data_IF_974473462566
#
_entry.id   IF_974473462566
#
_cell.length_a   1.000
_cell.length_b   1.000
_cell.length_c   1.000
_cell.angle_alpha   90.00
_cell.angle_beta   90.00
_cell.angle_gamma   90.00
#
_symmetry.space_group_name_H-M   'P 1'
#
loop_
_entity.id
_entity.type
_entity.pdbx_description
1 polymer ?
#
# COMPACT_ATOMS: atom_id res chain seq x y z
N UNK A 1 58.93 -13.27 -15.82
CA UNK A 1 57.96 -12.17 -15.39
C UNK A 1 56.72 -11.69 -15.59
N UNK A 2 56.23 -11.66 -16.93
CA UNK A 2 54.79 -11.64 -17.25
C UNK A 2 53.63 -12.71 -17.21
N UNK A 3 53.72 -13.55 -16.72
CA UNK A 3 52.28 -14.25 -16.20
C UNK A 3 51.03 -13.39 -14.97
N UNK A 4 52.06 -13.02 -13.61
CA UNK A 4 51.00 -12.59 -12.79
C UNK A 4 50.60 -11.50 -12.89
N UNK A 5 51.30 -10.42 -13.86
CA UNK A 5 50.71 -9.16 -14.00
C UNK A 5 49.74 -9.66 -14.98
N UNK A 6 49.45 -10.16 -15.41
CA UNK A 6 48.28 -10.72 -16.57
C UNK A 6 47.29 -10.77 -15.75
N UNK A 7 47.46 -12.11 -15.15
CA UNK A 7 46.42 -12.41 -14.41
C UNK A 7 45.83 -11.40 -13.24
N UNK A 8 46.60 -10.56 -12.13
CA UNK A 8 46.12 -9.79 -11.63
C UNK A 8 45.08 -8.27 -12.31
N UNK A 9 45.65 -8.40 -13.46
CA UNK A 9 44.77 -7.67 -14.35
C UNK A 9 43.52 -7.98 -14.73
N UNK A 10 43.36 -9.04 -14.87
CA UNK A 10 42.17 -10.26 -15.34
C UNK A 10 41.23 -9.88 -14.19
N UNK A 11 41.75 -10.49 -13.32
CA UNK A 11 40.71 -10.49 -12.34
C UNK A 11 40.63 -9.20 -11.86
N UNK A 12 41.01 -8.05 -11.55
CA UNK A 12 40.92 -6.51 -11.13
C UNK A 12 40.17 -6.22 -12.08
N UNK A 13 39.92 -6.73 -13.86
CA UNK A 13 39.28 -6.38 -14.88
C UNK A 13 37.74 -7.24 -14.24
N UNK A 14 38.10 -8.29 -13.81
CA UNK A 14 36.37 -8.88 -13.49
C UNK A 14 35.96 -8.42 -12.35
N UNK A 15 36.67 -8.01 -11.36
CA UNK A 15 36.02 -7.25 -10.50
C UNK A 15 34.75 -5.91 -10.60
N UNK A 16 35.74 -4.88 -11.16
CA UNK A 16 35.29 -3.88 -12.02
C UNK A 16 33.94 -4.15 -12.71
N UNK A 17 33.77 -5.04 -13.55
CA UNK A 17 32.76 -5.92 -14.36
C UNK A 17 31.28 -6.04 -13.23
N UNK A 18 32.20 -6.59 -12.48
CA UNK A 18 30.77 -6.62 -11.42
C UNK A 18 30.56 -5.94 -10.52
N UNK A 19 30.96 -4.80 -10.60
CA UNK A 19 30.63 -3.64 -9.85
C UNK A 19 30.04 -2.63 -10.41
N UNK A 20 30.50 -2.56 -11.72
CA UNK A 20 29.57 -2.13 -12.80
C UNK A 20 28.27 -2.96 -12.73
N UNK A 21 27.79 -4.12 -12.66
CA UNK A 21 27.03 -4.77 -13.35
C UNK A 21 26.00 -5.00 -11.93
N UNK A 22 26.72 -4.67 -10.18
CA UNK A 22 25.89 -4.51 -9.78
C UNK A 22 25.37 -2.95 -9.29
N UNK A 23 25.86 -2.05 -9.27
CA UNK A 23 25.77 -0.39 -9.73
C UNK A 23 24.12 -0.05 -10.89
N UNK A 24 24.76 -1.11 -11.96
CA UNK A 24 23.73 -1.04 -13.06
C UNK A 24 22.28 -1.58 -12.80
N UNK A 25 22.43 -2.35 -11.82
CA UNK A 25 21.36 -3.00 -11.92
C UNK A 25 20.15 -2.53 -10.28
N UNK A 26 21.17 -1.57 -9.66
CA UNK A 26 20.90 -1.24 -8.37
C UNK A 26 20.04 0.10 -9.19
N UNK A 27 20.64 1.00 -9.93
CA UNK A 27 20.40 2.18 -10.56
C UNK A 27 18.61 1.72 -11.75
N UNK A 28 18.88 0.72 -11.72
CA UNK A 28 17.74 0.22 -12.61
C UNK A 28 16.22 -0.39 -11.92
N UNK A 29 16.81 -0.81 -11.00
CA UNK A 29 15.84 -0.86 -9.44
C UNK A 29 15.05 0.59 -8.81
N UNK A 30 15.99 1.17 -9.07
CA UNK A 30 15.79 2.51 -7.79
C UNK A 30 15.44 3.73 -8.85
N UNK A 31 15.74 3.98 -9.90
CA UNK A 31 15.37 5.10 -10.61
C UNK A 31 14.40 5.89 -10.50
N UNK A 32 12.87 4.84 -10.45
CA UNK A 32 11.83 4.95 -10.72
C UNK A 32 11.12 5.46 -9.06
N UNK A 33 12.22 4.33 -8.17
CA UNK A 33 11.47 4.51 -6.68
C UNK A 33 12.52 5.95 -6.21
N UNK A 34 12.88 6.54 -6.49
CA UNK A 34 13.72 7.74 -6.18
C UNK A 34 12.79 8.96 -6.98
N UNK A 35 12.76 8.66 -8.28
CA UNK A 35 11.31 9.36 -8.36
C UNK A 35 10.14 9.93 -8.00
N UNK A 36 9.88 8.58 -7.47
CA UNK A 36 8.76 8.49 -6.31
C UNK A 36 8.24 9.22 -5.63
N UNK A 37 9.93 8.61 -4.59
CA UNK A 37 10.11 9.87 -3.23
C UNK A 37 10.68 11.11 -3.52
N UNK A 38 11.14 11.73 -4.77
CA UNK A 38 11.33 13.20 -5.32
C UNK A 38 9.70 13.09 -5.64
N UNK A 39 8.54 13.35 -5.81
CA UNK A 39 7.22 13.23 -5.82
C UNK A 39 6.85 13.75 -4.44
N UNK A 40 7.21 13.54 -3.32
CA UNK A 40 6.74 13.75 -2.15
C UNK A 40 6.87 15.62 -2.06
N UNK A 41 5.09 15.84 -1.97
CA UNK A 41 5.23 16.86 -1.66
C UNK A 41 4.43 17.06 -0.35
N UNK A 42 4.55 18.87 0.43
CA UNK A 42 4.03 18.56 1.48
C UNK A 42 2.64 19.56 1.72
N UNK A 43 1.33 19.25 1.32
CA UNK A 43 0.46 20.05 1.28
C UNK A 43 0.15 21.00 2.45
N UNK A 44 0.31 20.63 3.69
CA UNK A 44 -0.61 21.56 4.64
C UNK A 44 0.83 21.63 5.78
N UNK A 45 0.86 22.50 6.65
CA UNK A 45 1.61 22.98 7.38
C UNK A 45 0.69 23.67 8.71
N UNK A 46 0.07 22.68 9.18
CA UNK A 46 -0.27 22.68 10.72
C UNK A 46 0.74 22.97 12.13
N UNK A 47 0.60 21.95 12.16
CA UNK A 47 2.44 22.13 13.23
C UNK A 47 2.99 20.87 12.42
N UNK A 48 4.56 20.55 13.38
CA UNK A 48 5.55 19.71 12.49
C UNK A 48 5.33 18.34 12.40
N UNK A 49 3.90 17.70 13.13
CA UNK A 49 3.96 16.15 13.44
C UNK A 49 2.75 15.85 12.41
N UNK A 50 1.81 16.99 12.18
CA UNK A 50 0.01 16.06 11.43
C UNK A 50 0.12 17.03 10.20
N UNK A 51 1.20 16.48 9.08
CA UNK A 51 1.20 17.67 7.92
C UNK A 51 0.20 16.22 6.94
N UNK A 52 -0.73 16.56 5.87
CA UNK A 52 -0.79 16.05 4.68
C UNK A 52 -0.42 15.95 4.00
N UNK A 53 0.41 14.92 2.80
CA UNK A 53 1.34 15.05 2.19
C UNK A 53 0.89 14.24 0.76
N UNK A 54 1.55 14.17 -0.28
CA UNK A 54 1.16 13.93 -1.66
C UNK A 54 1.78 12.86 -2.23
N UNK A 55 1.86 12.10 -2.80
CA UNK A 55 3.03 10.89 -3.83
C UNK A 55 2.84 10.39 -4.83
N UNK A 56 3.48 10.97 -6.05
CA UNK A 56 2.94 9.74 -7.30
C UNK A 56 3.74 8.93 -7.23
N UNK A 57 3.73 7.69 -6.96
CA UNK A 57 3.76 6.02 -7.70
C UNK A 57 4.60 5.90 -8.81
N UNK A 58 6.07 6.25 -9.34
CA UNK A 58 6.22 5.61 -10.26
C UNK A 58 7.05 4.72 -10.68
N UNK A 59 7.34 3.97 -9.64
CA UNK A 59 7.94 2.81 -9.53
C UNK A 59 6.83 1.78 -10.13
N UNK A 60 7.00 0.47 -10.89
CA UNK A 60 5.90 -0.22 -11.07
C UNK A 60 5.90 -1.28 -9.81
N UNK A 61 4.92 -2.08 -9.49
CA UNK A 61 4.87 -3.08 -8.45
C UNK A 61 4.42 -4.04 -8.60
N UNK A 62 4.57 -5.49 -8.46
CA UNK A 62 3.46 -6.08 -8.21
C UNK A 62 2.78 -6.89 -7.12
N UNK A 63 1.64 -6.35 -7.67
CA UNK A 63 0.92 -6.77 -6.09
C UNK A 63 0.94 -8.36 -6.16
N UNK A 64 0.47 -9.02 -7.19
CA UNK A 64 0.84 -10.65 -7.27
C UNK A 64 2.65 -11.57 -6.48
N UNK A 65 3.09 -10.85 -6.60
CA UNK A 65 4.48 -11.19 -5.79
C UNK A 65 4.25 -10.74 -4.63
N UNK A 66 3.58 -9.82 -4.06
CA UNK A 66 3.26 -9.32 -2.20
C UNK A 66 2.64 -10.31 -1.96
N UNK A 67 1.39 -10.79 -2.41
CA UNK A 67 0.55 -11.81 -2.17
C UNK A 67 1.07 -13.28 -2.57
N UNK A 68 1.90 -13.67 -3.43
CA UNK A 68 2.47 -14.96 -3.37
C UNK A 68 3.65 -15.27 -2.67
N UNK A 69 4.09 -14.15 -2.26
CA UNK A 69 5.08 -14.58 -1.01
C UNK A 69 4.87 -15.18 0.08
N UNK A 70 3.60 -15.38 0.83
CA UNK A 70 3.29 -17.04 1.35
C UNK A 70 2.90 -15.96 2.59
N UNK A 71 2.26 -15.07 2.97
CA UNK A 71 1.97 -14.06 4.27
C UNK A 71 1.14 -15.60 4.96
N UNK A 72 1.73 -15.14 6.23
CA UNK A 72 1.34 -16.28 7.52
C UNK A 72 1.38 -15.64 8.67
N UNK A 73 2.18 -14.36 9.00
CA UNK A 73 1.90 -13.25 10.21
C UNK A 73 2.20 -12.54 9.28
N UNK A 74 2.47 -11.62 10.45
CA UNK A 74 2.72 -9.88 10.71
C UNK A 74 3.83 -9.93 9.98
N UNK A 75 4.89 -10.53 10.40
CA UNK A 75 6.25 -10.36 9.70
C UNK A 75 6.59 -10.56 8.43
N UNK A 76 6.12 -11.90 8.16
CA UNK A 76 5.83 -12.04 6.71
C UNK A 76 5.67 -10.96 5.68
N UNK A 77 3.90 -10.22 6.25
CA UNK A 77 3.61 -9.80 5.63
C UNK A 77 4.69 -8.28 5.24
N UNK A 78 5.23 -8.10 6.05
CA UNK A 78 6.22 -6.28 6.10
C UNK A 78 7.28 -7.48 5.34
N UNK A 79 8.06 -8.41 5.67
CA UNK A 79 8.65 -8.79 4.53
C UNK A 79 8.39 -8.59 3.17
N UNK A 80 7.09 -9.19 2.86
CA UNK A 80 6.59 -9.34 1.46
C UNK A 80 6.59 -7.63 0.82
N UNK A 81 5.44 -7.19 1.36
CA UNK A 81 5.72 -5.66 1.46
C UNK A 81 7.44 -4.93 0.62
N UNK A 82 8.45 -5.47 1.83
CA UNK A 82 9.84 -4.70 1.89
C UNK A 82 10.08 -5.33 0.24
N UNK A 83 10.19 -6.13 0.28
CA UNK A 83 10.42 -7.05 -0.77
C UNK A 83 10.52 -6.46 -1.90
N UNK A 84 9.49 -6.27 -2.22
CA UNK A 84 8.81 -5.26 -3.63
C UNK A 84 9.34 -4.00 -3.55
N UNK A 85 8.96 -3.00 -2.34
CA UNK A 85 8.82 -1.85 -2.30
C UNK A 85 10.71 -0.80 -2.12
N UNK A 86 10.78 -1.96 -1.36
CA UNK A 86 12.50 -1.55 -0.95
C UNK A 86 13.43 -3.04 -1.05
N UNK A 87 13.59 -3.21 -2.55
CA UNK A 87 14.35 -4.76 -2.19
C UNK A 87 15.82 -4.24 -2.02
N UNK A 88 16.26 -5.18 -1.63
CA UNK A 88 18.30 -5.26 -0.66
C UNK A 88 18.31 -4.30 0.22
N UNK A 89 17.44 -3.34 0.75
CA UNK A 89 17.47 -2.35 1.63
C UNK A 89 17.18 -2.74 3.15
N UNK A 90 17.95 -2.93 3.90
CA UNK A 90 17.03 -3.21 5.27
C UNK A 90 16.53 -2.08 6.20
N UNK A 91 15.61 -2.03 5.61
CA UNK A 91 13.89 -0.92 6.36
C UNK A 91 13.18 -2.26 7.17
N UNK A 92 12.18 -1.24 8.28
CA UNK A 92 11.63 -1.77 8.83
C UNK A 92 10.06 -1.26 8.86
N UNK A 93 9.14 -1.30 8.83
CA UNK A 93 8.05 -0.93 9.46
C UNK A 93 7.13 -1.80 10.54
N UNK A 94 6.09 -0.71 10.78
CA UNK A 94 5.09 -1.35 11.98
C UNK A 94 3.95 -2.28 10.72
N UNK A 95 3.58 -2.96 12.08
CA UNK A 95 2.11 -3.31 11.62
C UNK A 95 1.18 -2.11 11.29
N UNK A 96 0.04 -1.23 10.41
CA UNK A 96 -0.83 -0.63 10.53
C UNK A 96 -2.02 -0.87 11.68
N UNK A 97 -2.58 0.28 12.45
CA UNK A 97 -3.33 0.22 13.27
C UNK A 97 -4.44 1.18 12.70
N UNK A 98 -5.97 1.19 13.36
CA UNK A 98 -7.15 2.04 12.71
C UNK A 98 -7.96 1.57 13.63
N UNK A 99 -9.01 2.61 13.21
CA UNK A 99 -10.07 3.28 13.82
C UNK A 99 -11.11 3.62 13.13
N UNK A 100 -12.58 3.70 12.83
CA UNK A 100 -12.47 4.63 11.29
C UNK A 100 -14.28 4.62 11.45
N UNK A 101 -14.43 5.55 10.61
CA UNK A 101 -16.48 5.81 10.10
C UNK A 101 -16.23 6.31 8.56
N UNK A 102 -17.44 5.37 8.23
CA UNK A 102 -17.24 5.64 7.21
C UNK A 102 -18.75 5.68 6.93
N UNK A 103 -19.12 6.48 5.21
CA UNK A 103 -20.21 6.34 4.72
C UNK A 103 -20.60 6.81 2.86
N UNK A 104 -21.34 6.89 2.70
CA UNK A 104 -21.68 7.22 1.46
C UNK A 104 -22.93 7.78 1.11
N UNK A 105 -22.86 8.96 0.22
CA UNK A 105 -23.59 9.75 0.06
C UNK A 105 -24.23 10.03 -1.69
N UNK A 106 -25.71 10.37 -2.17
CA UNK A 106 -25.72 10.43 -3.33
C UNK A 106 -26.44 11.87 -3.43
N UNK A 107 -25.69 12.92 -4.33
CA UNK A 107 -26.07 14.18 -4.12
C UNK A 107 -27.29 14.28 -5.30
N UNK A 108 -27.47 15.64 -5.40
CA UNK A 108 -28.80 16.21 -6.20
C UNK A 108 -28.98 15.64 -7.44
N UNK A 109 -27.57 16.11 -8.12
CA UNK A 109 -27.46 15.34 -9.55
C UNK A 109 -26.55 14.39 -9.81
N UNK A 110 -26.84 13.10 -8.69
CA UNK A 110 -26.74 11.76 -8.76
C UNK A 110 -25.09 11.46 -8.75
N UNK A 111 -24.37 12.15 -8.38
CA UNK A 111 -22.83 12.02 -8.12
C UNK A 111 -22.89 11.08 -6.82
N UNK A 112 -22.29 10.34 -6.52
CA UNK A 112 -21.66 9.55 -5.38
C UNK A 112 -20.74 9.97 -4.88
N UNK A 113 -20.87 9.72 -3.35
CA UNK A 113 -19.38 10.85 -2.79
C UNK A 113 -19.48 9.44 -1.40
N UNK A 114 -18.11 9.07 -0.96
CA UNK A 114 -17.66 8.45 0.16
C UNK A 114 -17.06 8.98 0.70
N UNK A 115 -17.65 9.55 2.63
CA UNK A 115 -17.30 9.96 3.10
C UNK A 115 -16.33 9.04 4.72
N UNK A 116 -15.52 9.66 4.76
CA UNK A 116 -14.51 8.69 5.47
C UNK A 116 -13.48 9.56 6.63
N UNK A 117 -14.07 9.44 8.00
CA UNK A 117 -12.61 9.13 8.57
C UNK A 117 -12.04 8.58 9.44
N UNK A 118 -10.77 8.65 10.14
CA UNK A 118 -9.55 8.32 10.63
C UNK A 118 -9.49 8.59 12.12
N UNK A 119 -10.30 7.66 13.01
CA UNK A 119 -10.31 8.38 14.30
C UNK A 119 -9.29 8.05 15.13
N UNK A 120 -8.45 6.80 15.16
CA UNK A 120 -7.47 6.10 15.85
C UNK A 120 -6.23 6.72 16.60
N UNK A 121 -5.99 8.04 15.97
CA UNK A 121 -4.58 8.99 16.27
C UNK A 121 -4.70 10.20 15.93
N UNK A 122 -4.60 11.16 16.97
CA UNK A 122 -4.25 12.57 16.94
C UNK A 122 -2.81 12.33 16.47
N UNK A 123 -1.90 11.85 16.22
CA UNK A 123 -0.19 12.44 16.02
C UNK A 123 0.18 11.23 14.33
N UNK A 124 -0.72 11.35 13.77
CA UNK A 124 -0.61 10.82 12.29
C UNK A 124 -0.55 11.78 11.55
N UNK A 125 0.63 12.04 10.33
CA UNK A 125 0.68 12.68 9.22
C UNK A 125 -0.22 11.34 8.02
N UNK A 126 -0.65 12.26 7.31
CA UNK A 126 -1.43 11.64 6.26
C UNK A 126 -0.58 11.70 5.00
N UNK A 127 -0.92 10.84 3.96
CA UNK A 127 -0.32 10.86 2.76
C UNK A 127 -1.54 10.40 1.70
N UNK A 128 -1.68 11.08 0.78
CA UNK A 128 -2.40 10.78 -0.81
C UNK A 128 -1.47 10.11 -1.32
N UNK A 129 -1.15 8.77 -1.87
CA UNK A 129 -1.14 8.00 -2.48
C UNK A 129 -1.77 7.59 -3.98
N UNK A 130 -0.84 8.78 -4.80
CA UNK A 130 -1.56 7.94 -6.21
C UNK A 130 -0.50 7.22 -6.90
N UNK A 131 -1.32 6.00 -7.08
CA UNK A 131 -1.03 4.98 -7.77
C UNK A 131 -1.24 4.50 -9.62
N UNK A 132 -0.72 4.22 -10.34
CA UNK A 132 -0.75 4.23 -12.02
C UNK A 132 0.04 2.73 -12.49
N UNK A 133 -0.85 1.68 -11.85
CA UNK A 133 0.04 0.73 -12.35
C UNK A 133 -0.10 0.10 -13.48
N UNK A 134 0.95 -0.90 -14.09
CA UNK A 134 0.93 -1.23 -15.55
C UNK A 134 -0.65 -2.01 -15.89
N UNK A 135 -0.63 -3.07 -14.63
CA UNK A 135 -1.51 -4.19 -14.55
C UNK A 135 -2.65 -3.79 -14.31
N UNK A 136 -2.77 -2.70 -13.77
CA UNK A 136 -4.41 -2.03 -12.53
C UNK A 136 -4.71 -0.88 -13.10
N UNK A 137 -5.71 -0.54 -11.94
CA UNK A 137 -6.43 0.88 -12.31
C UNK A 137 -5.84 1.73 -11.73
N UNK A 138 -5.86 3.02 -11.79
CA UNK A 138 -5.49 4.27 -11.34
C UNK A 138 -6.27 4.47 -10.57
N UNK A 139 -5.61 4.88 -9.19
CA UNK A 139 -5.96 5.48 -7.93
C UNK A 139 -5.51 6.07 -7.10
N UNK A 140 -6.64 6.98 -5.93
CA UNK A 140 -5.80 7.24 -5.04
C UNK A 140 -6.23 7.01 -3.78
N UNK A 141 -5.20 6.70 -2.78
CA UNK A 141 -5.78 6.19 -1.81
C UNK A 141 -4.49 6.94 -0.63
N UNK A 142 -5.39 6.81 0.89
CA UNK A 142 -4.85 7.60 1.98
C UNK A 142 -3.93 6.46 2.43
N UNK A 143 -2.82 6.89 2.86
CA UNK A 143 -1.71 6.16 4.00
C UNK A 143 -1.65 6.98 4.99
N UNK A 144 -1.55 6.60 6.88
CA UNK A 144 -1.09 6.68 8.19
C UNK A 144 0.46 6.67 7.63
N UNK A 145 1.06 7.82 8.07
CA UNK A 145 2.76 7.78 7.74
C UNK A 145 3.15 6.95 8.89
N UNK A 146 2.51 7.50 10.24
CA UNK A 146 3.09 6.71 11.07
C UNK A 146 3.57 5.17 11.39
N UNK A 147 2.55 4.75 10.64
CA UNK A 147 2.85 3.22 10.85
C UNK A 147 3.93 2.57 9.98
N UNK A 148 4.16 3.52 9.26
CA UNK A 148 5.71 3.16 8.69
C UNK A 148 7.12 4.00 9.09
N UNK A 149 6.43 4.22 10.06
CA UNK A 149 7.74 5.60 10.83
C UNK A 149 7.76 6.80 10.34
N UNK A 150 7.30 7.47 9.77
CA UNK A 150 7.61 8.35 8.61
C UNK A 150 6.69 9.47 8.57
N UNK A 151 5.98 9.89 9.78
CA UNK A 151 5.67 11.28 10.06
C UNK A 151 5.77 12.39 9.44
N UNK A 152 7.20 12.56 9.51
CA UNK A 152 8.03 13.96 8.91
C UNK A 152 9.47 13.22 7.98
N UNK A 153 8.57 12.91 6.33
CA UNK A 153 9.40 12.31 5.50
C UNK A 153 10.44 12.74 5.40
N UNK A 154 10.73 14.93 5.50
CA UNK A 154 11.55 15.34 5.31
C UNK A 154 12.65 15.26 6.08
N UNK A 155 12.25 14.69 7.11
CA UNK A 155 13.43 14.84 8.52
C UNK A 155 14.80 13.92 7.66
N UNK A 156 14.44 12.69 7.33
CA UNK A 156 15.80 11.95 6.80
C UNK A 156 15.63 11.44 5.35
N UNK A 157 16.70 10.14 4.89
CA UNK A 157 16.09 9.87 3.83
C UNK A 157 15.72 8.33 4.25
N UNK A 158 15.95 7.86 5.58
CA UNK A 158 15.08 6.39 6.05
C UNK A 158 13.78 6.96 5.61
N UNK A 159 13.03 7.79 6.57
CA UNK A 159 11.80 7.88 6.53
C UNK A 159 11.35 7.98 5.08
N UNK A 160 11.58 9.10 4.21
CA UNK A 160 11.44 9.11 2.28
C UNK A 160 11.54 8.04 2.20
N UNK A 161 12.29 7.02 2.12
CA UNK A 161 12.41 5.86 1.86
C UNK A 161 11.78 4.62 1.93
N UNK A 162 11.01 4.70 3.49
CA UNK A 162 9.71 4.20 4.00
C UNK A 162 8.87 4.25 3.65
N UNK A 163 8.34 5.70 3.07
CA UNK A 163 6.99 6.06 2.58
C UNK A 163 6.96 5.47 0.87
N UNK A 164 7.88 4.49 0.27
CA UNK A 164 8.49 3.17 -0.93
C UNK A 164 6.99 2.37 -0.96
N UNK A 165 6.63 2.10 0.70
CA UNK A 165 6.02 0.85 1.09
C UNK A 165 4.12 1.58 0.73
N UNK A 166 4.01 2.98 1.12
CA UNK A 166 2.48 3.72 1.12
C UNK A 166 1.54 2.66 0.30
N UNK A 167 1.54 2.38 -0.98
CA UNK A 167 0.60 1.60 -2.08
C UNK A 167 0.09 0.51 -0.92
N UNK A 168 1.01 -0.28 -0.66
CA UNK A 168 0.52 -1.54 0.35
C UNK A 168 -0.25 -1.55 1.94
N UNK A 169 -0.05 0.07 2.45
CA UNK A 169 -0.29 -0.05 4.16
C UNK A 169 -1.56 1.05 3.95
N UNK A 170 -2.81 1.47 2.68
CA UNK A 170 -3.64 2.19 2.80
C UNK A 170 -4.44 2.10 3.44
N UNK A 171 -5.43 2.70 3.75
CA UNK A 171 -6.82 2.60 4.86
C UNK A 171 -7.82 2.46 4.28
N UNK A 172 -8.17 3.72 3.14
CA UNK A 172 -9.11 3.75 2.02
C UNK A 172 -8.47 4.10 1.05
N UNK A 173 -9.28 4.33 0.10
CA UNK A 173 -8.99 4.86 -1.51
C UNK A 173 -10.14 4.81 -2.25
N UNK A 174 -9.52 5.17 -3.54
CA UNK A 174 -10.39 5.39 -5.01
C UNK A 174 -10.20 4.75 -5.99
N UNK A 175 -10.64 4.02 -6.99
CA UNK A 175 -9.98 4.14 -8.27
C UNK A 175 -10.62 4.92 -9.35
N UNK A 176 -10.18 4.79 -10.42
CA UNK A 176 -10.53 5.25 -11.98
C UNK A 176 -11.87 5.02 -12.36
N UNK A 177 -12.45 3.47 -11.74
CA UNK A 177 -13.73 2.92 -11.99
C UNK A 177 -14.57 3.93 -11.38
N UNK A 178 -14.41 4.37 -10.61
CA UNK A 178 -14.92 4.96 -9.19
C UNK A 178 -15.64 3.57 -8.14
N UNK A 179 -14.83 2.53 -8.14
CA UNK A 179 -14.60 1.98 -6.91
C UNK A 179 -14.28 2.69 -6.21
N UNK A 180 -14.85 3.04 -4.58
CA UNK A 180 -14.00 2.86 -3.11
C UNK A 180 -14.11 2.09 -2.11
N UNK A 181 -13.22 2.11 -1.47
CA UNK A 181 -13.00 1.03 -0.34
C UNK A 181 -12.17 1.70 1.26
N UNK A 182 -12.81 1.35 2.17
CA UNK A 182 -12.62 1.52 3.41
C UNK A 182 -12.35 0.54 4.40
N UNK A 183 -11.20 0.48 5.42
CA UNK A 183 -11.32 -0.72 6.26
C UNK A 183 -11.78 0.46 7.48
N UNK A 184 -12.91 -0.40 8.02
CA UNK A 184 -13.65 -0.10 9.85
C UNK A 184 -13.24 -0.84 10.59
N UNK A 185 -12.91 -0.73 11.76
CA UNK A 185 -12.04 -1.61 12.56
C UNK A 185 -13.62 -2.26 13.28
N UNK A 186 -13.72 -2.99 13.79
CA UNK A 186 -14.69 -3.98 15.11
C UNK A 186 -13.88 -3.90 16.28
N UNK A 187 -14.68 -4.34 17.50
CA UNK A 187 -14.23 -4.50 18.89
C UNK A 187 -14.39 -5.84 18.91
N UNK A 188 -13.69 -6.60 18.38
CA UNK A 188 -13.52 -8.29 18.17
C UNK A 188 -12.31 -8.81 18.14
N UNK A 189 -12.13 -10.14 18.63
CA UNK A 189 -10.85 -10.58 18.35
C UNK A 189 -10.18 -11.02 16.61
N UNK A 190 -9.25 -10.51 16.37
CA UNK A 190 -9.16 -10.83 15.36
C UNK A 190 -9.03 -12.14 14.75
N UNK A 191 -9.53 -12.11 12.81
CA UNK A 191 -10.39 -13.46 12.22
C UNK A 191 -8.83 -13.73 11.52
N UNK A 192 -8.67 -14.57 11.89
CA UNK A 192 -7.65 -15.55 10.67
C UNK A 192 -8.28 -16.52 10.14
N UNK A 193 -8.64 -16.34 8.68
CA UNK A 193 -9.46 -17.53 8.32
C UNK A 193 -8.51 -18.79 7.61
N UNK A 194 -8.81 -20.07 7.72
CA UNK A 194 -7.77 -21.16 7.26
C UNK A 194 -8.52 -22.22 6.25
N UNK A 195 -8.96 -21.73 5.22
CA UNK A 195 -9.70 -22.38 4.20
C UNK A 195 -8.99 -23.05 3.06
N UNK A 196 -7.42 -22.75 3.23
CA UNK A 196 -6.83 -23.28 2.29
C UNK A 196 -6.90 -22.36 0.77
N UNK A 197 -7.24 -21.55 1.53
CA UNK A 197 -6.79 -20.23 0.14
C UNK A 197 -5.31 -19.26 0.60
N UNK A 198 -5.37 -18.44 -0.64
CA UNK A 198 -3.93 -17.61 -0.41
C UNK A 198 -4.53 -16.64 0.38
N UNK A 199 -3.63 -16.16 1.57
CA UNK A 199 -3.64 -15.31 2.66
C UNK A 199 -3.32 -14.17 2.01
N UNK A 200 -4.48 -13.24 2.39
CA UNK A 200 -4.30 -11.47 2.11
C UNK A 200 -4.56 -10.45 3.75
N UNK A 201 -4.18 -9.68 3.57
CA UNK A 201 -4.16 -8.78 4.74
C UNK A 201 -4.91 -7.57 4.66
N UNK A 202 -5.33 -7.26 5.06
CA UNK A 202 -6.26 -5.90 5.40
C UNK A 202 -5.88 -5.04 4.70
N UNK A 203 -4.46 -4.67 4.33
CA UNK A 203 -4.30 -3.04 3.74
C UNK A 203 -4.02 -4.01 2.32
N UNK A 204 -3.33 -5.30 2.06
CA UNK A 204 -3.25 -5.94 0.56
C UNK A 204 -4.66 -5.91 0.07
N UNK A 205 -5.78 -6.53 0.66
CA UNK A 205 -7.19 -6.36 0.29
C UNK A 205 -7.53 -5.32 -0.10
N UNK A 206 -7.59 -4.11 0.28
CA UNK A 206 -7.52 -2.73 -0.10
C UNK A 206 -6.36 -2.38 -1.65
N UNK A 207 -5.35 -2.69 -1.89
CA UNK A 207 -4.79 -2.38 -2.28
C UNK A 207 -5.53 -3.39 -3.91
N UNK A 208 -5.89 -4.59 -3.53
CA UNK A 208 -6.28 -5.63 -4.61
C UNK A 208 -7.52 -5.29 -5.12
N UNK A 209 -8.17 -4.51 -4.16
CA UNK A 209 -9.96 -3.99 -4.68
C UNK A 209 -9.18 -2.86 -5.63
N UNK A 210 -8.56 -1.64 -5.28
CA UNK A 210 -8.19 -0.59 -6.10
C UNK A 210 -7.63 -0.78 -7.71
N UNK A 211 -6.76 -2.03 -7.28
CA UNK A 211 -6.33 -2.25 -8.78
C UNK A 211 -6.96 -2.57 -9.47
N UNK A 212 -8.10 -3.99 -9.19
CA UNK A 212 -8.83 -4.46 -10.12
C UNK A 212 -10.13 -5.09 -10.22
N UNK A 213 -11.15 -3.78 -9.21
CA UNK A 213 -12.58 -4.41 -9.31
C UNK A 213 -12.78 -3.28 -10.11
N UNK A 214 -14.08 -3.37 -10.79
CA UNK A 214 -14.24 -1.88 -11.39
C UNK A 214 -16.15 -1.70 -11.00
N UNK A 215 -16.49 -2.90 -10.05
CA UNK A 215 -17.65 -2.17 -9.60
C UNK A 215 -17.64 -3.12 -7.63
N UNK A 216 -18.94 -3.48 -7.25
CA UNK A 216 -18.60 -3.42 -6.00
C UNK A 216 -18.49 -4.80 -5.80
N UNK A 217 -19.36 -5.50 -6.59
CA UNK A 217 -19.73 -6.91 -7.05
C UNK A 217 -17.91 -7.98 -7.22
N UNK A 218 -17.35 -6.81 -8.11
CA UNK A 218 -16.30 -7.59 -8.90
C UNK A 218 -15.08 -7.27 -7.42
N UNK A 219 -15.23 -6.29 -6.89
CA UNK A 219 -14.55 -6.20 -5.63
C UNK A 219 -15.02 -7.50 -4.04
N UNK A 220 -15.88 -7.90 -4.24
CA UNK A 220 -16.50 -9.15 -3.23
C UNK A 220 -15.62 -10.26 -3.99
N UNK A 221 -15.81 -10.51 -5.27
CA UNK A 221 -15.90 -11.77 -5.71
C UNK A 221 -14.23 -11.62 -5.90
N UNK A 222 -13.47 -10.76 -5.97
CA UNK A 222 -12.20 -10.93 -5.90
C UNK A 222 -11.45 -11.00 -4.46
N UNK A 223 -11.87 -10.51 -3.79
CA UNK A 223 -12.00 -10.43 -1.80
C UNK A 223 -12.39 -11.99 -1.52
N UNK A 224 -13.40 -13.06 -2.05
CA UNK A 224 -13.71 -14.47 -1.61
C UNK A 224 -12.63 -15.49 -2.18
N UNK A 225 -11.53 -14.73 -3.10
CA UNK A 225 -10.52 -15.59 -3.69
C UNK A 225 -9.45 -15.98 -2.49
N UNK A 226 -9.70 -15.26 -1.34
CA UNK A 226 -9.03 -15.15 -0.44
C UNK A 226 -8.97 -15.69 0.89
N UNK A 227 -8.09 -15.88 1.68
CA UNK A 227 -8.15 -15.90 2.99
C UNK A 227 -8.02 -14.97 3.92
N UNK A 228 -8.84 -14.15 4.30
CA UNK A 228 -8.62 -12.81 5.62
C UNK A 228 -7.97 -13.28 6.62
N UNK A 229 -6.84 -12.05 6.49
CA UNK A 229 -6.16 -12.04 7.85
C UNK A 229 -6.01 -10.73 8.54
N UNK A 230 -6.46 -10.40 9.67
CA UNK A 230 -6.52 -9.30 10.51
C UNK A 230 -4.98 -9.49 11.00
N UNK A 231 -4.12 -8.29 10.57
CA UNK A 231 -3.30 -7.83 10.56
C UNK A 231 -2.94 -6.75 11.97
N UNK A 232 -4.08 -5.70 12.18
CA UNK A 232 -3.80 -5.18 13.55
C UNK A 232 -3.93 -5.12 15.08
N UNK A 233 -4.37 -6.71 14.64
CA UNK A 233 -4.54 -7.08 16.27
C UNK A 233 -5.92 -6.94 16.30
N UNK A 234 -6.86 -6.55 15.76
CA UNK A 234 -8.43 -6.07 15.83
C UNK A 234 -9.06 -6.90 14.30
N UNK A 235 -9.92 -6.74 14.63
CA UNK A 235 -11.04 -7.60 13.53
C UNK A 235 -11.42 -6.31 12.52
N UNK A 236 -11.64 -6.13 11.51
CA UNK A 236 -12.54 -5.65 10.44
C UNK A 236 -13.57 -6.10 9.84
N UNK A 237 -14.10 -4.92 8.74
CA UNK A 237 -14.59 -4.88 8.09
C UNK A 237 -14.39 -4.05 6.74
N UNK A 238 -14.57 -4.28 5.53
CA UNK A 238 -14.52 -3.31 4.10
C UNK A 238 -16.26 -2.66 4.28
N UNK A 239 -15.56 -1.19 4.13
CA UNK A 239 -17.27 -0.78 3.69
C UNK A 239 -16.43 -0.43 2.19
N UNK A 240 -17.35 -1.14 0.88
CA UNK A 240 -16.93 -0.86 -0.54
C UNK A 240 -18.22 -0.02 -0.77
N UNK A 241 -17.99 0.93 -1.97
CA UNK A 241 -19.20 1.67 -2.93
C UNK A 241 -18.76 1.68 -4.47
N UNK A 242 -19.11 2.10 -5.03
CA UNK A 242 -19.25 2.67 -6.48
C UNK A 242 -20.51 3.36 -7.02
N UNK A 243 -20.01 3.93 -8.36
CA UNK A 243 -21.08 4.91 -9.09
C UNK A 243 -22.26 4.56 -9.43
N UNK A 244 -22.22 3.31 -9.12
CA UNK A 244 -23.53 2.65 -9.72
C UNK A 244 -23.90 1.47 -8.74
N UNK A 245 -23.48 1.66 -7.67
CA UNK A 245 -24.04 0.56 -6.43
C UNK A 245 -23.44 0.80 -5.08
N UNK A 246 -24.09 1.23 -4.02
CA UNK A 246 -23.47 1.26 -3.44
C UNK A 246 -24.40 -0.28 -2.03
N UNK A 247 -23.38 -0.87 -1.47
CA UNK A 247 -23.71 -2.00 -0.77
C UNK A 247 -24.80 -1.69 -0.16
N UNK A 248 -26.14 -2.48 0.34
CA UNK A 248 -27.61 -2.27 0.60
C UNK A 248 -26.96 -1.95 2.52
N UNK A 249 -27.62 -1.44 2.81
CA UNK A 249 -27.27 -0.62 4.37
C UNK A 249 -28.31 -2.44 5.07
N UNK A 250 -27.97 -2.40 5.81
CA UNK A 250 -28.64 -3.52 6.93
C UNK A 250 -30.45 -3.16 6.88
N UNK A 251 -30.47 -1.88 6.97
CA UNK A 251 -32.11 -0.82 6.63
C UNK A 251 -32.63 -1.39 5.42
N UNK A 252 -31.88 -1.17 4.55
CA UNK A 252 -32.40 -1.36 2.93
C UNK A 252 -33.12 -3.34 3.20
N UNK A 253 -32.65 -3.87 3.89
CA UNK A 253 -32.72 -5.34 3.45
C UNK A 253 -34.00 -5.54 4.18
N UNK A 254 -35.02 -4.35 4.99
CA UNK A 254 -36.17 -4.94 5.57
C UNK A 254 -37.50 -4.54 4.88
N UNK A 255 -37.23 -3.72 3.45
CA UNK A 255 -37.79 -2.85 3.13
C UNK A 255 -38.37 -3.55 1.40
N UNK A 256 -37.92 -4.55 1.67
CA UNK A 256 -38.17 -5.69 0.25
C UNK A 256 -39.01 -7.19 0.36
#
# INVERSE_FOLDING_TARGET
MKKPLKITLISLGAVLAVLLAVVLVFTGVYFTRFQTVDSIEKLTNYDDRYNLYRMDVKYNYSLDDVINYGITDNQTMIDAILSEALPMLPVSIKVPDFGCTAFTLTDTVGDVHMGRNYDFKNDTSAMLVYCTPTDGYKSVAFAALDNISANVPEESMKKRLATLTAPFICLDGMNEKGVSIAVLTLDSEPVHQDTGKPVITTTLAIRLVLDRAATTQEAVELLRQYDMFASSGRDYHFYITCLLYTSPSPRDAHES
#
